data_IF_541043331330
#
_entry.id   IF_541043331330
#
_cell.length_a   1.000
_cell.length_b   1.000
_cell.length_c   1.000
_cell.angle_alpha   90.00
_cell.angle_beta   90.00
_cell.angle_gamma   90.00
#
_symmetry.space_group_name_H-M   'P 1'
#
loop_
_entity.id
_entity.type
_entity.pdbx_description
1 polymer ?
#
# COMPACT_ATOMS: atom_id res chain seq x y z
N UNK A 1 -8.35 18.21 -3.78
CA UNK A 1 -8.80 19.74 -3.59
C UNK A 1 -7.48 20.58 -3.41
N UNK A 2 -7.09 19.94 -1.61
CA UNK A 2 -6.29 20.68 -0.93
C UNK A 2 -4.81 20.56 -1.53
N UNK A 3 -4.47 19.60 -2.27
CA UNK A 3 -2.78 19.62 -2.59
C UNK A 3 -2.76 20.25 -3.71
N UNK A 4 -4.24 20.77 -4.63
CA UNK A 4 -3.76 21.25 -5.33
C UNK A 4 -4.17 23.07 -5.23
N UNK A 5 -4.44 23.30 -4.12
CA UNK A 5 -4.80 24.76 -3.27
C UNK A 5 -3.52 24.87 -2.63
N UNK A 6 -2.38 23.84 -2.09
CA UNK A 6 -1.16 24.52 -1.32
C UNK A 6 -0.06 24.10 -2.56
N UNK A 7 0.14 23.88 -3.49
CA UNK A 7 0.91 23.52 -4.29
C UNK A 7 1.75 22.13 -4.10
N UNK A 8 1.21 21.25 -4.07
CA UNK A 8 1.30 19.66 -2.69
C UNK A 8 1.17 18.79 -3.34
N UNK A 9 2.26 17.72 -3.56
CA UNK A 9 2.44 16.43 -4.19
C UNK A 9 2.08 15.71 -2.92
N UNK A 10 0.77 14.62 -3.58
CA UNK A 10 0.27 13.15 -3.31
C UNK A 10 1.63 12.04 -3.27
N UNK A 11 2.23 11.30 -2.43
CA UNK A 11 2.79 10.43 -2.66
C UNK A 11 1.38 9.47 -2.03
N UNK A 12 1.02 8.55 -2.94
CA UNK A 12 -0.31 7.61 -2.92
C UNK A 12 0.80 6.25 -2.78
N UNK A 13 0.72 5.47 -1.68
CA UNK A 13 1.17 4.22 -1.52
C UNK A 13 -0.25 3.15 -1.67
N UNK A 14 -0.23 2.56 -2.65
CA UNK A 14 -1.00 1.60 -3.16
C UNK A 14 -0.76 0.41 -2.76
N UNK A 15 0.61 -0.26 -1.72
CA UNK A 15 0.95 -1.43 -1.59
C UNK A 15 -0.36 -2.29 -1.19
N UNK A 16 -1.39 -2.04 -0.48
CA UNK A 16 -2.51 -2.92 0.08
C UNK A 16 -3.78 -2.70 -0.53
N UNK A 17 -3.74 -1.92 -2.17
CA UNK A 17 -4.73 -1.66 -2.81
C UNK A 17 -5.66 -3.03 -2.93
N UNK A 18 -5.12 -4.24 -3.53
CA UNK A 18 -5.60 -5.82 -3.61
C UNK A 18 -6.26 -6.03 -2.43
N UNK A 19 -6.65 -5.87 -1.26
CA UNK A 19 -6.95 -6.09 -0.04
C UNK A 19 -8.25 -5.38 0.04
N UNK A 20 -8.50 -4.24 -0.89
CA UNK A 20 -9.64 -3.61 -0.48
C UNK A 20 -10.55 -3.97 -1.70
N UNK A 21 -11.85 -4.74 -0.77
CA UNK A 21 -12.84 -5.09 -1.02
C UNK A 21 -14.44 -4.56 -0.91
N UNK A 22 -14.56 -3.41 -0.72
CA UNK A 22 -14.86 -2.86 -0.80
C UNK A 22 -15.52 -1.46 -2.41
N UNK A 23 -16.22 -1.61 -3.13
CA UNK A 23 -16.10 -1.43 -4.33
C UNK A 23 -16.10 0.10 -4.74
N UNK A 24 -17.35 0.87 -3.10
CA UNK A 24 -16.40 2.27 -2.97
C UNK A 24 -15.79 2.84 -3.18
N UNK A 25 -14.69 2.15 -2.73
CA UNK A 25 -12.90 2.99 -2.64
C UNK A 25 -12.12 3.12 -3.53
N UNK A 26 -11.51 3.79 -3.88
CA UNK A 26 -10.71 4.04 -5.06
C UNK A 26 -9.58 2.67 -4.79
N UNK A 27 -9.28 1.98 -6.08
CA UNK A 27 -8.07 0.81 -5.56
C UNK A 27 -6.61 1.95 -6.66
N UNK A 28 -7.31 3.07 -7.05
CA UNK A 28 -5.99 4.35 -7.73
C UNK A 28 -6.65 5.37 -7.21
N UNK A 29 -5.18 6.50 -7.05
CA UNK A 29 -5.24 7.53 -6.77
C UNK A 29 -6.25 8.10 -8.32
N UNK A 30 -5.36 7.78 -9.06
CA UNK A 30 -5.81 8.20 -10.36
C UNK A 30 -7.36 8.07 -11.35
N UNK A 31 -8.34 7.16 -10.10
CA UNK A 31 -10.03 7.19 -9.58
C UNK A 31 -10.21 8.76 -9.43
N UNK A 32 -9.67 9.03 -8.80
CA UNK A 32 -9.96 10.81 -7.91
C UNK A 32 -9.73 11.93 -9.65
N UNK A 33 -10.72 12.25 -9.46
CA UNK A 33 -10.58 13.72 -10.64
C UNK A 33 -9.72 14.91 -10.30
N UNK A 34 -8.86 15.12 -10.73
CA UNK A 34 -7.60 16.04 -10.60
C UNK A 34 -6.44 15.53 -10.09
N UNK A 35 -6.23 14.37 -9.56
CA UNK A 35 -5.33 13.44 -8.96
C UNK A 35 -4.17 13.35 -9.83
N UNK A 36 -4.27 13.43 -11.58
CA UNK A 36 -3.36 13.49 -12.37
C UNK A 36 -1.94 14.82 -12.65
N UNK A 37 -2.53 15.44 -11.68
CA UNK A 37 -1.91 16.71 -11.34
C UNK A 37 -1.64 17.15 -10.32
N UNK A 38 -1.44 15.90 -9.49
CA UNK A 38 -1.06 16.32 -8.09
C UNK A 38 -0.50 15.33 -7.31
N UNK A 39 -0.56 13.98 -7.54
CA UNK A 39 -0.50 12.38 -7.44
C UNK A 39 0.56 11.80 -8.11
N UNK A 40 1.35 11.23 -7.31
CA UNK A 40 2.43 10.07 -7.84
C UNK A 40 1.94 8.97 -7.15
N UNK A 41 1.75 7.37 -7.52
CA UNK A 41 1.26 6.75 -7.25
C UNK A 41 2.48 5.40 -6.80
N UNK A 42 2.70 4.76 -6.10
CA UNK A 42 3.48 3.65 -5.93
C UNK A 42 2.94 2.25 -5.34
N UNK A 43 2.60 1.14 -6.55
CA UNK A 43 2.50 0.02 -6.20
C UNK A 43 3.73 -1.20 -5.65
N UNK A 44 2.79 -2.10 -4.88
CA UNK A 44 3.65 -3.33 -4.93
C UNK A 44 3.66 -4.53 -5.12
N UNK A 45 4.52 -5.54 -5.25
CA UNK A 45 3.74 -7.01 -4.98
C UNK A 45 4.31 -7.80 -3.96
N UNK A 46 4.75 -7.02 -3.06
CA UNK A 46 5.18 -7.54 -2.00
C UNK A 46 4.05 -8.16 -1.43
N UNK A 47 3.46 -7.55 -1.28
CA UNK A 47 1.39 -8.27 -0.24
C UNK A 47 1.13 -8.78 -0.98
N UNK A 48 0.81 -8.52 -2.04
CA UNK A 48 -0.72 -9.11 -3.19
C UNK A 48 -0.02 -10.62 -3.53
N UNK A 49 1.20 -10.37 -4.33
CA UNK A 49 1.36 -11.80 -4.49
C UNK A 49 2.94 -12.22 -4.31
N UNK A 50 3.27 -12.09 -2.64
CA UNK A 50 4.34 -12.68 -1.98
C UNK A 50 5.87 -11.73 -2.29
N UNK A 51 6.00 -10.82 -2.95
CA UNK A 51 7.67 -10.25 -3.36
C UNK A 51 8.17 -9.90 -2.21
N UNK A 52 7.90 -10.24 -0.91
CA UNK A 52 8.50 -9.12 -0.22
C UNK A 52 9.96 -9.36 0.03
N UNK A 53 10.35 -10.72 -0.62
CA UNK A 53 12.33 -11.11 -0.24
C UNK A 53 12.26 -11.02 -1.98
N UNK A 54 11.20 -10.85 -2.80
CA UNK A 54 11.96 -11.23 -4.34
C UNK A 54 12.03 -9.49 -4.76
N UNK A 55 11.92 -8.44 -3.94
CA UNK A 55 11.76 -7.23 -4.28
C UNK A 55 11.63 -6.32 -5.77
N UNK A 56 9.81 -6.08 -5.86
CA UNK A 56 9.49 -5.34 -7.07
C UNK A 56 8.10 -4.47 -6.73
N UNK A 57 8.31 -3.59 -6.95
CA UNK A 57 7.12 -2.38 -7.20
C UNK A 57 7.37 -1.74 -8.15
N UNK A 58 6.27 -0.48 -8.84
CA UNK A 58 6.53 0.29 -9.44
C UNK A 58 5.92 1.76 -8.99
N UNK A 59 6.45 2.38 -9.75
CA UNK A 59 5.95 3.86 -9.55
C UNK A 59 5.60 4.54 -10.45
N UNK A 60 4.28 5.03 -10.88
CA UNK A 60 3.56 5.38 -11.68
C UNK A 60 3.43 7.50 -11.34
N UNK A 61 3.96 7.76 -12.22
CA UNK A 61 4.59 9.22 -12.19
C UNK A 61 3.29 9.70 -13.40
N UNK A 62 2.85 10.82 -13.56
CA UNK A 62 2.11 11.25 -14.98
C UNK A 62 2.96 12.19 -15.88
N UNK A 63 3.15 12.30 -17.06
CA UNK A 63 3.81 13.08 -18.06
C UNK A 63 3.70 14.74 -17.80
N UNK A 64 2.39 14.84 -17.08
CA UNK A 64 2.14 16.20 -17.04
C UNK A 64 2.08 16.63 -15.58
N UNK A 65 2.84 15.85 -14.72
CA UNK A 65 2.99 16.52 -13.50
C UNK A 65 3.87 17.15 -13.50
N UNK A 66 3.70 18.20 -12.54
CA UNK A 66 4.83 19.25 -12.48
C UNK A 66 5.22 19.44 -11.19
N UNK A 67 6.86 19.87 -10.60
CA UNK A 67 6.83 20.45 -9.81
C UNK A 67 7.71 21.87 -10.12
N UNK A 68 8.14 22.26 -8.64
CA UNK A 68 8.55 23.37 -8.68
C UNK A 68 10.05 23.67 -8.53
N UNK A 69 11.27 23.85 -9.23
CA UNK A 69 12.59 23.89 -9.32
C UNK A 69 12.94 25.08 -7.89
N UNK A 70 13.93 25.46 -7.42
CA UNK A 70 14.38 26.18 -6.57
C UNK A 70 14.27 27.93 -6.52
N UNK A 71 14.64 28.05 -8.31
CA UNK A 71 14.02 29.36 -9.28
C UNK A 71 13.08 29.78 -9.44
N UNK A 72 11.99 28.75 -8.98
CA UNK A 72 10.67 28.53 -9.51
C UNK A 72 10.16 28.16 -10.85
N UNK A 73 10.94 27.83 -11.44
CA UNK A 73 10.49 27.67 -12.56
C UNK A 73 9.68 25.74 -12.97
N UNK A 74 8.87 25.84 -13.90
CA UNK A 74 8.00 24.25 -13.56
C UNK A 74 9.25 23.22 -14.30
N UNK A 75 9.00 22.26 -13.57
CA UNK A 75 10.24 20.95 -13.77
C UNK A 75 9.33 19.67 -13.46
N UNK A 76 9.09 18.77 -15.27
CA UNK A 76 8.49 17.71 -15.44
C UNK A 76 9.18 16.68 -13.94
N UNK A 77 8.23 16.20 -12.94
CA UNK A 77 8.66 15.39 -12.32
C UNK A 77 8.92 13.70 -12.80
N UNK A 78 8.39 13.74 -13.78
CA UNK A 78 8.71 12.08 -14.72
C UNK A 78 9.81 12.03 -15.16
N UNK A 79 10.27 13.39 -15.88
CA UNK A 79 11.56 13.39 -16.12
C UNK A 79 12.71 13.11 -15.64
N UNK A 80 12.92 14.02 -14.39
CA UNK A 80 13.48 13.97 -13.12
C UNK A 80 14.03 12.14 -12.50
N UNK A 81 12.55 11.93 -12.42
CA UNK A 81 12.01 10.56 -11.79
C UNK A 81 13.45 9.17 -13.03
N UNK A 82 12.66 9.16 -14.19
CA UNK A 82 13.32 8.25 -15.09
C UNK A 82 14.96 8.63 -15.06
N UNK A 83 15.50 10.01 -14.99
CA UNK A 83 16.64 10.39 -15.14
C UNK A 83 17.14 9.39 -14.13
N UNK A 84 16.82 9.73 -12.86
CA UNK A 84 17.17 8.90 -11.63
C UNK A 84 17.58 7.25 -11.51
N UNK A 85 16.16 7.05 -12.17
CA UNK A 85 15.74 5.84 -12.57
C UNK A 85 16.95 5.10 -13.20
N UNK A 86 17.20 5.51 -14.40
CA UNK A 86 17.85 4.63 -15.23
C UNK A 86 19.23 5.21 -15.03
N UNK A 87 19.07 6.00 -14.46
CA UNK A 87 21.11 5.95 -14.07
C UNK A 87 21.69 5.41 -13.18
N UNK A 88 20.91 5.46 -11.64
CA UNK A 88 21.27 5.03 -10.35
C UNK A 88 20.39 3.36 -10.09
N UNK A 89 19.66 3.12 -10.63
CA UNK A 89 19.23 1.48 -10.64
C UNK A 89 18.77 0.97 -11.64
N UNK A 90 18.83 1.10 -12.79
CA UNK A 90 17.80 0.57 -14.38
C UNK A 90 17.00 -0.16 -14.04
N UNK A 91 16.24 -0.62 -12.71
CA UNK A 91 15.47 -1.44 -12.65
C UNK A 91 15.23 -2.81 -11.96
N UNK A 92 14.46 -3.62 -11.77
CA UNK A 92 14.39 -5.11 -10.92
C UNK A 92 15.31 -6.12 -12.28
N UNK A 93 15.44 -7.03 -11.74
CA UNK A 93 16.23 -7.69 -12.18
C UNK A 93 15.00 -8.37 -13.46
N UNK A 94 15.30 -8.88 -14.42
CA UNK A 94 14.74 -9.45 -15.63
C UNK A 94 13.37 -10.52 -15.20
N UNK A 95 14.15 -11.23 -14.51
CA UNK A 95 13.26 -12.80 -14.12
C UNK A 95 12.56 -12.31 -13.21
N UNK A 96 12.39 -10.92 -11.95
CA UNK A 96 11.45 -10.97 -11.34
C UNK A 96 11.14 -10.02 -11.92
N UNK A 97 10.83 -9.34 -13.20
CA UNK A 97 9.96 -8.67 -13.53
C UNK A 97 9.18 -9.80 -14.28
N UNK A 98 9.44 -10.81 -15.34
CA UNK A 98 8.37 -11.62 -15.68
C UNK A 98 7.63 -12.58 -14.47
N UNK A 99 8.24 -12.70 -13.21
CA UNK A 99 7.28 -13.02 -11.46
C UNK A 99 6.15 -12.29 -12.12
N UNK A 100 6.68 -10.98 -12.08
CA UNK A 100 5.28 -9.99 -11.72
C UNK A 100 4.66 -9.97 -13.08
N UNK A 101 4.99 -9.85 -14.20
CA UNK A 101 4.42 -9.95 -15.13
C UNK A 101 3.09 -11.38 -14.87
N UNK A 102 3.65 -12.88 -14.85
CA UNK A 102 2.61 -13.83 -14.45
C UNK A 102 1.28 -13.97 -13.63
N UNK A 103 1.65 -12.25 -12.53
CA UNK A 103 1.03 -12.47 -11.88
C UNK A 103 -0.22 -11.75 -11.82
N UNK A 104 -0.49 -10.95 -13.78
CA UNK A 104 -1.30 -10.53 -14.33
C UNK A 104 -1.57 -11.42 -15.28
N UNK A 105 -1.58 -13.06 -15.62
CA UNK A 105 -2.27 -13.63 -15.89
C UNK A 105 -3.38 -14.18 -15.27
N UNK A 106 -4.68 -14.76 -16.41
CA UNK A 106 -5.46 -15.05 -15.16
C UNK A 106 -5.37 -16.16 -13.96
N UNK A 107 -4.25 -17.21 -13.84
CA UNK A 107 -4.00 -17.97 -13.43
C UNK A 107 -3.19 -16.95 -11.77
N UNK A 108 -2.51 -16.41 -12.50
CA UNK A 108 -1.92 -15.52 -11.19
C UNK A 108 -2.80 -14.67 -10.53
N UNK A 109 -3.57 -14.07 -11.10
CA UNK A 109 -4.62 -13.16 -10.26
C UNK A 109 -5.77 -14.32 -9.52
N UNK A 110 -5.90 -15.20 -9.91
CA UNK A 110 -6.50 -16.25 -9.10
C UNK A 110 -6.28 -16.97 -8.06
N UNK A 111 -4.56 -16.97 -8.20
CA UNK A 111 -3.38 -17.22 -6.89
C UNK A 111 -3.46 -15.90 -6.24
N UNK A 112 -3.66 -15.06 -6.29
CA UNK A 112 -3.53 -13.66 -5.66
C UNK A 112 -4.92 -13.65 -5.16
N UNK A 113 -6.01 -13.66 -5.89
CA UNK A 113 -7.34 -13.52 -4.82
C UNK A 113 -7.62 -14.74 -3.64
N UNK A 114 -7.09 -16.21 -4.25
CA UNK A 114 -6.80 -16.62 -2.85
C UNK A 114 -5.98 -16.11 -1.17
N UNK A 115 -5.25 -15.59 -2.26
CA UNK A 115 -4.16 -15.42 -0.88
C UNK A 115 -4.78 -14.07 0.16
N UNK A 116 -5.22 -13.31 -0.69
CA UNK A 116 -5.67 -12.19 -0.06
C UNK A 116 -7.12 -12.26 0.65
N UNK A 117 -7.70 -13.23 -0.02
CA UNK A 117 -9.12 -13.94 1.13
C UNK A 117 -8.71 -14.87 2.46
N UNK A 118 -7.31 -15.60 1.81
CA UNK A 118 -6.69 -16.07 3.26
C UNK A 118 -6.28 -15.13 4.59
N UNK A 119 -6.17 -13.90 4.13
CA UNK A 119 -5.43 -12.81 5.29
C UNK A 119 -6.34 -11.98 5.36
N UNK A 120 -7.54 -12.17 4.79
CA UNK A 120 -8.55 -11.10 5.37
C UNK A 120 -9.72 -12.02 6.06
N UNK A 121 -9.43 -13.11 6.04
CA UNK A 121 -10.04 -14.16 6.92
C UNK A 121 -9.52 -14.17 7.97
N UNK A 122 -8.42 -14.05 7.79
CA UNK A 122 -7.28 -14.65 9.33
C UNK A 122 -7.80 -13.03 10.08
N UNK A 123 -7.82 -11.88 9.43
CA UNK A 123 -8.31 -10.61 9.98
C UNK A 123 -9.45 -10.67 10.70
N UNK A 124 -10.38 -11.17 10.00
CA UNK A 124 -12.08 -11.14 10.28
C UNK A 124 -11.94 -12.09 11.69
N UNK A 125 -11.30 -13.20 11.69
CA UNK A 125 -11.20 -14.40 12.76
C UNK A 125 -10.60 -13.55 14.13
N UNK A 126 -9.15 -13.07 13.74
CA UNK A 126 -8.92 -12.24 15.01
C UNK A 126 -9.95 -11.11 15.29
N UNK A 127 -10.36 -10.46 14.56
CA UNK A 127 -11.68 -8.98 15.07
C UNK A 127 -12.40 -9.89 16.18
N UNK A 128 -13.45 -10.79 15.61
CA UNK A 128 -14.50 -11.37 15.94
C UNK A 128 -13.82 -12.13 17.50
N UNK A 129 -12.92 -12.48 17.47
CA UNK A 129 -12.39 -13.14 18.90
C UNK A 129 -11.56 -12.33 19.76
N UNK A 130 -11.07 -10.61 19.37
CA UNK A 130 -11.16 -10.09 20.18
C UNK A 130 -11.96 -9.06 20.15
N UNK A 131 -13.07 -9.14 19.94
CA UNK A 131 -14.46 -8.66 20.17
C UNK A 131 -15.23 -9.00 20.81
N UNK A 132 -14.95 -10.28 20.85
CA UNK A 132 -15.87 -11.50 21.56
C UNK A 132 -15.24 -11.37 23.59
N UNK A 133 -13.67 -11.24 23.48
CA UNK A 133 -12.79 -10.75 24.53
C UNK A 133 -13.42 -9.30 24.68
N UNK A 134 -14.42 -8.98 24.62
CA UNK A 134 -14.24 -7.35 25.28
C UNK A 134 -13.44 -5.91 24.77
N UNK A 135 -12.47 -6.27 23.71
CA UNK A 135 -11.84 -5.76 23.21
C UNK A 135 -11.86 -4.93 22.27
N UNK A 136 -11.86 -3.63 22.43
CA UNK A 136 -12.26 -2.52 21.02
C UNK A 136 -11.18 -2.73 19.82
N UNK A 137 -11.69 -2.69 18.59
CA UNK A 137 -11.24 -2.95 17.13
C UNK A 137 -11.29 -2.73 16.22
N UNK A 138 -10.12 -2.08 15.35
CA UNK A 138 -10.57 -1.59 14.20
C UNK A 138 -9.81 -1.93 13.42
N UNK A 139 -9.85 -2.22 11.87
CA UNK A 139 -9.81 -2.62 10.77
C UNK A 139 -10.14 -3.42 10.25
N UNK A 140 -8.80 -4.53 9.73
CA UNK A 140 -9.54 -5.56 9.48
C UNK A 140 -10.22 -5.70 8.37
N UNK A 141 -10.65 -5.16 7.51
CA UNK A 141 -11.77 -4.69 6.60
C UNK A 141 -10.85 -4.69 4.78
N UNK A 142 -10.67 -3.69 4.76
CA UNK A 142 -9.51 -3.55 3.39
C UNK A 142 -8.27 -3.43 3.58
N UNK A 143 -8.03 -4.24 4.48
CA UNK A 143 -6.04 -4.09 4.84
C UNK A 143 -6.20 -5.67 5.31
N UNK A 144 -4.60 -6.40 5.99
CA UNK A 144 -4.66 -7.07 6.60
C UNK A 144 -4.33 -7.38 8.21
N UNK A 145 -4.50 -5.78 8.31
CA UNK A 145 -3.87 -5.01 9.78
C UNK A 145 -5.16 -4.95 10.49
N UNK A 146 -5.19 -5.51 11.80
CA UNK A 146 -5.77 -5.35 12.87
C UNK A 146 -5.38 -3.98 14.16
N UNK A 147 -5.69 -2.86 14.42
CA UNK A 147 -5.44 -2.55 15.54
C UNK A 147 -6.17 -3.02 16.88
N UNK A 148 -5.68 -2.81 17.86
CA UNK A 148 -6.27 -3.29 19.18
C UNK A 148 -6.57 -2.04 20.12
N UNK A 149 -7.65 -1.70 20.77
CA UNK A 149 -7.54 -0.59 21.84
C UNK A 149 -6.64 -1.39 22.34
N UNK A 150 -5.89 -1.02 23.73
CA UNK A 150 -5.06 -1.59 25.05
C UNK A 150 -6.11 -1.52 25.71
N UNK A 151 -6.29 -2.39 26.63
CA UNK A 151 -7.00 -2.26 28.41
C UNK A 151 -6.60 -1.03 28.70
N UNK A 152 -7.42 -0.48 29.58
CA UNK A 152 -7.29 0.65 30.50
C UNK A 152 -6.05 0.74 31.43
N UNK A 153 -5.34 1.52 31.06
CA UNK A 153 -4.41 2.11 31.97
C UNK A 153 -2.77 1.38 31.33
N UNK A 154 -3.02 0.47 30.60
CA UNK A 154 -2.00 0.42 30.05
C UNK A 154 -1.69 1.04 28.64
N UNK A 155 -0.17 0.71 28.62
CA UNK A 155 0.22 1.34 27.14
C UNK A 155 0.78 0.33 26.51
N UNK A 156 0.81 0.62 25.04
CA UNK A 156 1.38 -0.70 23.70
C UNK A 156 2.10 -1.70 24.30
N UNK A 157 3.39 -1.03 24.82
CA UNK A 157 4.51 -1.79 25.24
C UNK A 157 4.24 -2.87 26.43
N UNK A 158 3.74 -2.32 27.79
CA UNK A 158 3.15 -3.20 28.84
C UNK A 158 2.29 -4.22 28.44
N UNK A 159 1.55 -3.23 26.97
CA UNK A 159 0.14 -4.29 26.98
C UNK A 159 1.08 -5.83 26.42
N UNK A 160 1.82 -5.75 25.23
CA UNK A 160 2.84 -6.39 24.08
C UNK A 160 3.35 -6.90 25.06
N UNK A 161 3.91 -6.97 26.29
CA UNK A 161 4.80 -7.39 26.89
C UNK A 161 4.11 -8.28 27.97
N UNK A 162 2.96 -7.91 28.42
CA UNK A 162 2.04 -8.92 29.50
C UNK A 162 1.72 -10.22 28.34
N UNK A 163 1.17 -9.71 27.10
CA UNK A 163 0.89 -11.30 26.13
C UNK A 163 1.91 -11.89 26.35
N UNK A 164 3.15 -11.18 25.76
CA UNK A 164 4.22 -12.62 25.39
C UNK A 164 4.48 -13.42 26.64
N UNK A 165 4.54 -12.77 27.76
CA UNK A 165 4.61 -13.47 29.33
C UNK A 165 3.18 -13.94 29.69
N UNK A 166 2.34 -13.88 29.55
CA UNK A 166 1.63 -14.56 29.64
C UNK A 166 0.46 -15.79 28.81
N UNK A 167 0.91 -14.95 27.72
CA UNK A 167 0.02 -16.02 26.43
C UNK A 167 0.88 -16.67 25.40
N UNK A 168 2.06 -16.80 25.74
CA UNK A 168 3.53 -17.09 24.66
C UNK A 168 3.02 -17.23 23.09
#
# INVERSE_FOLDING_TARGET
NYAKAHDAIILFDAAYEAFITDGSLPHSIYEVEGARECAIEFRSFSKNAGFTGTRCALCVIPKTLKGKAADGSDVELWRLWNRRHSTKFNGVSYIVQRGAEAVYSEEGKAQVKRLIEFYLENAKIICSQLQEAGLTVYGGVNAPYVWVQTPAGLSSWDFFDKLLHNCN
#
